data_IF_407120887397
#
_entry.id   IF_407120887397
#
_cell.length_a   1.000
_cell.length_b   1.000
_cell.length_c   1.000
_cell.angle_alpha   90.00
_cell.angle_beta   90.00
_cell.angle_gamma   90.00
#
_symmetry.space_group_name_H-M   'P 1'
#
loop_
_entity.id
_entity.type
_entity.pdbx_description
1 polymer ?
#
# COMPACT_ATOMS: atom_id res chain seq x y z
N UNK A 1 6.95 17.59 0.34
CA UNK A 1 7.60 18.10 -1.17
C UNK A 1 8.77 17.26 -1.33
N UNK A 2 8.94 17.07 -2.42
CA UNK A 2 10.29 16.19 -2.85
C UNK A 2 11.16 17.15 -2.47
N UNK A 3 12.32 16.90 -1.81
CA UNK A 3 13.83 17.25 -1.83
C UNK A 3 14.61 17.40 -2.64
N UNK A 4 14.62 17.50 -3.70
CA UNK A 4 15.26 17.88 -5.31
C UNK A 4 16.45 17.48 -5.08
N UNK A 5 16.94 16.12 -4.95
CA UNK A 5 18.14 15.80 -4.74
C UNK A 5 18.25 14.28 -4.11
N UNK A 6 17.55 13.73 -3.46
CA UNK A 6 17.61 12.44 -2.84
C UNK A 6 17.45 11.40 -4.05
N UNK A 7 18.39 10.34 -3.88
CA UNK A 7 18.40 8.83 -4.58
C UNK A 7 17.43 8.19 -4.91
N UNK A 8 16.42 7.67 -5.90
CA UNK A 8 15.61 6.94 -6.22
C UNK A 8 16.17 5.33 -6.20
N UNK A 9 15.23 4.69 -5.54
CA UNK A 9 15.75 3.16 -5.63
C UNK A 9 14.10 2.39 -5.79
N UNK A 10 14.60 1.30 -6.76
CA UNK A 10 13.55 0.65 -7.09
C UNK A 10 13.52 -0.75 -6.10
N UNK A 11 12.78 -1.29 -5.89
CA UNK A 11 12.60 -2.71 -5.11
C UNK A 11 12.31 -3.59 -6.29
N UNK A 12 13.02 -4.65 -5.86
CA UNK A 12 12.90 -5.80 -7.02
C UNK A 12 13.29 -7.11 -6.19
N UNK A 13 12.26 -7.85 -6.47
CA UNK A 13 12.05 -9.60 -5.95
C UNK A 13 13.67 -10.45 -6.27
N UNK A 14 14.23 -10.62 -5.67
CA UNK A 14 15.35 -11.20 -6.05
C UNK A 14 15.67 -12.72 -5.47
N UNK A 15 15.01 -13.12 -4.30
CA UNK A 15 14.87 -14.23 -3.58
C UNK A 15 13.80 -15.08 -3.42
N UNK A 16 13.58 -15.80 -2.66
CA UNK A 16 11.96 -16.46 -2.16
C UNK A 16 11.90 -16.08 -0.91
N UNK A 17 12.58 -15.37 0.02
CA UNK A 17 12.49 -14.25 1.03
C UNK A 17 12.07 -13.13 0.98
N UNK A 18 12.27 -12.30 -0.25
CA UNK A 18 11.32 -11.08 -0.48
C UNK A 18 9.90 -11.24 -0.86
N UNK A 19 9.16 -10.44 0.13
CA UNK A 19 8.04 -10.28 -0.10
C UNK A 19 7.46 -9.31 1.33
N UNK A 20 5.91 -9.62 1.74
CA UNK A 20 5.24 -8.67 2.72
C UNK A 20 5.36 -9.56 3.75
N UNK A 21 5.92 -9.65 5.08
CA UNK A 21 5.74 -10.22 6.24
C UNK A 21 4.90 -10.17 7.35
N UNK A 22 4.34 -8.65 7.34
CA UNK A 22 3.52 -8.38 8.29
C UNK A 22 2.71 -7.12 7.73
N UNK A 23 1.57 -6.65 8.61
CA UNK A 23 0.69 -5.53 8.31
C UNK A 23 1.01 -4.57 9.20
N UNK A 24 1.23 -3.15 9.73
CA UNK A 24 0.85 -2.76 10.98
C UNK A 24 -0.12 -1.04 10.61
N UNK A 25 -1.15 -1.51 11.74
CA UNK A 25 -1.86 -0.13 11.20
C UNK A 25 -1.22 0.63 12.60
N UNK A 26 -1.11 2.00 11.64
CA UNK A 26 -0.13 3.32 11.65
C UNK A 26 -1.09 4.32 12.00
N UNK A 27 -0.46 5.38 12.65
CA UNK A 27 -0.93 6.98 12.77
C UNK A 27 -0.39 8.04 10.82
N UNK A 28 0.79 7.58 11.15
CA UNK A 28 1.38 7.86 9.23
C UNK A 28 1.69 6.80 8.98
N UNK A 29 0.59 6.23 7.74
CA UNK A 29 1.26 5.44 6.70
C UNK A 29 2.33 6.00 5.44
N UNK A 30 3.35 4.58 5.51
CA UNK A 30 4.13 5.56 4.36
C UNK A 30 4.20 5.80 3.31
N UNK A 31 2.85 5.34 2.67
CA UNK A 31 2.50 5.64 1.66
C UNK A 31 1.48 7.28 1.51
N UNK A 32 1.60 7.99 2.60
CA UNK A 32 0.73 9.14 2.81
C UNK A 32 -0.72 8.78 2.61
N UNK A 33 -1.14 7.78 2.49
CA UNK A 33 -2.89 7.72 2.37
C UNK A 33 -3.90 7.12 3.69
N UNK A 34 -4.10 7.66 4.49
CA UNK A 34 -5.26 6.92 5.31
C UNK A 34 -6.38 5.92 4.71
N UNK A 35 -6.60 4.80 5.83
CA UNK A 35 -7.74 4.18 4.84
C UNK A 35 -9.18 4.70 5.42
N UNK A 36 -10.20 4.11 4.92
CA UNK A 36 -11.52 4.43 5.26
C UNK A 36 -12.38 3.24 6.17
N UNK A 37 -12.69 3.88 7.10
CA UNK A 37 -13.34 3.17 7.63
C UNK A 37 -15.27 3.04 7.28
N UNK A 38 -15.49 1.86 7.07
CA UNK A 38 -17.27 1.46 6.57
C UNK A 38 -17.48 1.44 7.82
N UNK A 39 -18.48 2.34 8.33
CA UNK A 39 -20.10 2.65 9.23
C UNK A 39 -21.01 2.76 8.23
N UNK A 40 -22.70 1.88 8.92
CA UNK A 40 -23.70 1.81 8.01
C UNK A 40 -24.53 3.48 8.20
N UNK A 41 -23.53 4.21 7.91
CA UNK A 41 -24.56 5.31 6.92
C UNK A 41 -24.08 6.59 6.76
N UNK A 42 -24.97 6.76 5.60
CA UNK A 42 -24.79 8.55 4.87
C UNK A 42 -23.36 9.18 4.48
N UNK A 43 -24.21 9.49 2.82
CA UNK A 43 -23.22 10.22 2.21
C UNK A 43 -22.97 11.87 3.03
N UNK A 44 -22.09 11.99 3.87
CA UNK A 44 -21.79 13.42 3.52
C UNK A 44 -20.42 13.89 3.40
N UNK A 45 -19.47 14.53 2.92
CA UNK A 45 -18.53 15.27 2.53
C UNK A 45 -17.28 14.85 3.12
N UNK A 46 -16.22 14.46 2.07
CA UNK A 46 -14.91 14.54 2.44
C UNK A 46 -14.04 15.45 3.28
N UNK A 47 -14.17 15.52 4.16
CA UNK A 47 -13.04 15.96 5.43
C UNK A 47 -12.52 15.12 6.16
N UNK A 48 -11.20 14.87 6.27
CA UNK A 48 -10.27 13.64 6.85
C UNK A 48 -11.14 13.51 7.97
N UNK A 49 -11.71 11.67 7.72
CA UNK A 49 -12.23 11.15 8.37
C UNK A 49 -12.83 11.22 9.71
N UNK A 50 -13.38 12.25 10.11
CA UNK A 50 -13.74 12.36 11.65
C UNK A 50 -14.63 11.52 11.75
N UNK A 51 -14.30 9.74 12.59
CA UNK A 51 -15.56 9.52 12.74
C UNK A 51 -16.76 9.83 13.45
N UNK A 52 -18.08 9.76 12.37
CA UNK A 52 -19.46 10.49 12.77
C UNK A 52 -19.57 9.17 14.02
N UNK A 53 -20.28 9.11 14.90
CA UNK A 53 -21.41 8.28 16.16
C UNK A 53 -21.55 6.81 15.83
N UNK A 54 -20.72 6.44 16.24
CA UNK A 54 -20.99 4.58 16.44
C UNK A 54 -22.46 4.35 16.55
N UNK A 55 -22.68 3.88 16.00
CA UNK A 55 -24.48 3.04 15.90
C UNK A 55 -24.06 1.47 15.66
N UNK A 56 -25.14 0.73 16.34
CA UNK A 56 -25.53 -0.33 16.44
C UNK A 56 -25.14 -0.63 14.96
N UNK A 57 -24.32 -1.76 14.40
CA UNK A 57 -23.90 -2.56 13.56
C UNK A 57 -22.75 -1.90 12.60
N UNK A 58 -21.95 -1.44 13.35
CA UNK A 58 -20.02 -1.21 12.59
C UNK A 58 -19.83 -2.00 12.14
N UNK A 59 -19.73 -2.22 10.48
CA UNK A 59 -18.92 -3.25 10.11
C UNK A 59 -17.47 -3.47 10.21
N UNK A 60 -16.50 -2.55 11.13
CA UNK A 60 -15.62 -2.50 11.18
C UNK A 60 -14.47 -3.09 10.02
N UNK A 61 -14.19 -2.49 9.22
CA UNK A 61 -13.78 -2.70 7.60
C UNK A 61 -12.87 -1.84 7.95
N UNK A 62 -11.73 -2.04 7.54
CA UNK A 62 -10.76 -0.40 7.05
C UNK A 62 -10.44 -0.82 5.50
N UNK A 63 -10.58 -0.20 4.41
CA UNK A 63 -10.15 -0.02 3.31
C UNK A 63 -9.23 1.02 3.07
N UNK A 64 -7.87 0.21 2.48
CA UNK A 64 -6.89 1.69 2.40
C UNK A 64 -5.88 0.72 0.90
N UNK A 65 -4.82 1.99 1.02
CA UNK A 65 -3.77 1.38 -0.02
C UNK A 65 -2.68 0.60 0.77
N UNK A 66 -1.94 -0.37 0.58
CA UNK A 66 -0.88 -1.05 1.23
C UNK A 66 0.56 -0.81 0.22
N UNK A 67 0.03 -0.20 -0.67
CA UNK A 67 1.14 -0.30 -1.88
C UNK A 67 0.88 0.79 -2.92
N UNK A 68 1.80 1.70 -3.38
CA UNK A 68 1.45 2.66 -4.89
C UNK A 68 2.50 2.58 -6.07
N UNK A 69 1.77 1.87 -6.66
CA UNK A 69 2.58 1.61 -7.83
C UNK A 69 3.38 3.04 -8.50
N UNK A 70 4.61 2.75 -8.61
CA UNK A 70 5.08 3.84 -9.65
C UNK A 70 5.49 5.42 -8.55
N UNK A 71 5.44 5.13 -7.38
CA UNK A 71 4.76 6.35 -6.56
C UNK A 71 6.46 6.51 -5.38
N UNK A 72 7.09 7.68 -5.22
CA UNK A 72 8.06 7.79 -4.40
C UNK A 72 7.71 7.59 -3.18
N UNK A 73 8.28 6.69 -2.56
CA UNK A 73 8.22 6.70 -0.97
C UNK A 73 9.40 6.99 -0.47
N UNK A 74 9.19 8.00 0.57
CA UNK A 74 10.45 8.44 1.27
C UNK A 74 10.63 7.57 2.41
N UNK A 75 12.30 7.26 2.65
CA UNK A 75 12.86 6.31 3.74
C UNK A 75 14.17 7.26 4.25
N UNK A 76 13.84 6.96 5.59
CA UNK A 76 15.09 7.10 6.16
C UNK A 76 15.95 6.19 6.97
N UNK A 77 16.79 5.76 6.53
CA UNK A 77 17.38 4.60 7.76
C UNK A 77 19.10 5.11 7.77
N UNK A 78 18.78 4.76 9.53
CA UNK A 78 20.44 5.77 10.06
C UNK A 78 20.54 6.54 9.30
N UNK A 79 20.36 7.68 9.15
CA UNK A 79 20.35 8.96 8.63
C UNK A 79 20.23 8.98 7.24
N UNK A 80 20.48 7.78 6.48
CA UNK A 80 20.61 8.12 4.71
C UNK A 80 19.22 8.21 4.61
N UNK A 81 18.43 9.15 3.78
CA UNK A 81 17.50 9.42 3.33
C UNK A 81 17.45 9.01 1.90
N UNK A 82 16.73 8.81 1.10
CA UNK A 82 16.19 8.05 0.37
C UNK A 82 14.60 8.03 -0.28
N UNK A 83 14.26 7.61 -1.81
CA UNK A 83 12.52 7.50 -2.16
C UNK A 83 13.20 5.69 -2.48
N UNK A 84 12.11 5.09 -2.36
CA UNK A 84 12.00 3.84 -2.81
C UNK A 84 10.38 3.58 -4.13
N UNK A 85 10.88 3.03 -5.01
CA UNK A 85 9.58 3.01 -5.93
C UNK A 85 9.06 1.37 -5.95
N UNK A 86 8.30 1.01 -5.99
CA UNK A 86 7.34 -0.39 -6.24
C UNK A 86 6.93 -0.44 -7.34
N UNK A 87 7.25 -0.69 -8.30
CA UNK A 87 6.21 -1.00 -10.01
C UNK A 87 5.11 -2.21 -9.59
N UNK A 88 4.36 -1.54 -10.78
CA UNK A 88 3.00 -2.58 -9.98
C UNK A 88 3.37 -4.27 -10.31
N UNK A 89 4.46 -4.20 -11.26
CA UNK A 89 4.68 -6.04 -11.43
C UNK A 89 5.17 -6.30 -10.13
N UNK A 90 6.24 -5.78 -9.49
CA UNK A 90 6.14 -6.03 -8.48
C UNK A 90 5.56 -6.52 -7.02
N UNK A 91 4.68 -5.18 -7.11
CA UNK A 91 3.33 -5.08 -6.22
C UNK A 91 2.57 -6.31 -6.36
N UNK A 92 1.97 -6.50 -7.31
CA UNK A 92 1.50 -8.39 -7.93
C UNK A 92 2.36 -9.35 -7.47
N UNK A 93 3.39 -9.29 -7.87
CA UNK A 93 4.20 -10.54 -6.77
C UNK A 93 3.82 -10.63 -5.57
N UNK A 94 4.36 -9.22 -4.64
CA UNK A 94 4.17 -9.04 -3.47
C UNK A 94 2.89 -9.88 -2.67
N UNK A 95 1.76 -9.41 -3.42
CA UNK A 95 0.27 -9.64 -3.26
C UNK A 95 0.23 -11.11 -3.17
N UNK A 96 0.11 -11.62 -4.43
CA UNK A 96 0.37 -13.04 -4.46
C UNK A 96 1.07 -13.91 -3.50
N UNK A 97 2.39 -13.78 -2.90
CA UNK A 97 3.11 -13.96 -2.02
C UNK A 97 2.29 -14.17 -1.14
N UNK A 98 2.58 -12.86 -0.42
CA UNK A 98 1.46 -12.53 1.09
C UNK A 98 0.61 -13.60 1.12
N UNK A 99 -0.61 -13.94 0.44
CA UNK A 99 -1.67 -15.11 0.44
C UNK A 99 -0.80 -16.36 0.65
N UNK A 100 -0.18 -16.60 0.15
CA UNK A 100 0.52 -18.04 -0.55
C UNK A 100 1.51 -18.32 0.88
N UNK A 101 2.17 -17.44 1.38
CA UNK A 101 2.46 -17.28 2.63
C UNK A 101 1.56 -17.39 3.75
N UNK A 102 0.93 -17.11 3.96
CA UNK A 102 0.01 -16.90 5.09
C UNK A 102 -0.40 -15.98 5.86
N UNK A 103 0.48 -14.49 5.51
CA UNK A 103 0.28 -13.47 6.28
C UNK A 103 -1.14 -12.55 6.19
N UNK A 104 -2.24 -13.31 6.11
CA UNK A 104 -3.07 -12.49 6.44
C UNK A 104 -3.78 -12.27 7.55
N UNK A 105 -3.29 -12.67 8.61
CA UNK A 105 -3.79 -12.47 10.11
C UNK A 105 -2.64 -11.53 10.62
N UNK A 106 -1.26 -11.88 9.97
CA UNK A 106 0.30 -11.35 10.01
C UNK A 106 0.22 -9.42 10.69
N UNK A 107 -0.44 -9.19 11.67
CA UNK A 107 -1.20 -7.99 11.96
C UNK A 107 -0.41 -7.37 13.30
N UNK A 108 0.28 -6.23 13.44
CA UNK A 108 1.01 -5.46 14.51
C UNK A 108 0.09 -3.85 14.36
N UNK A 109 0.90 -3.16 15.40
CA UNK A 109 0.65 -1.65 15.76
C UNK A 109 1.98 -1.50 15.69
N UNK A 110 1.92 -0.07 14.77
CA UNK A 110 3.12 0.86 15.06
C UNK A 110 4.72 0.74 14.65
N UNK A 111 4.56 -0.98 14.19
CA UNK A 111 5.45 -1.13 13.85
C UNK A 111 6.42 -2.29 15.25
N UNK A 112 5.42 -2.61 16.33
CA UNK A 112 6.25 -2.40 17.59
C UNK A 112 6.45 -4.26 17.68
N UNK A 113 6.29 -4.78 16.23
CA UNK A 113 6.61 -6.17 16.38
C UNK A 113 5.55 -6.86 17.25
N UNK A 114 4.71 -6.81 17.84
CA UNK A 114 3.74 -7.58 18.96
C UNK A 114 2.51 -7.55 17.47
N UNK A 115 2.14 -8.74 17.26
CA UNK A 115 1.10 -9.05 16.49
C UNK A 115 -0.16 -8.95 17.55
N UNK A 116 -1.47 -8.72 16.77
CA UNK A 116 -2.70 -8.53 17.08
C UNK A 116 -3.41 -9.09 17.01
N UNK A 117 -4.32 -10.24 17.61
CA UNK A 117 -5.61 -10.63 17.33
C UNK A 117 -6.69 -10.35 17.25
N UNK A 118 -7.53 -10.43 16.51
CA UNK A 118 -8.64 -10.42 15.89
C UNK A 118 -8.27 -9.68 14.78
N UNK A 119 -7.92 -8.81 13.89
CA UNK A 119 -7.41 -8.18 13.14
C UNK A 119 -6.96 -9.05 11.65
N UNK A 120 -7.47 -8.93 10.27
CA UNK A 120 -6.81 -9.83 9.25
C UNK A 120 -7.74 -9.06 8.29
N UNK A 121 -6.76 -9.32 7.48
CA UNK A 121 -6.92 -9.38 5.65
C UNK A 121 -8.08 -10.14 5.49
N UNK A 122 -9.07 -9.28 4.91
CA UNK A 122 -10.34 -9.64 4.03
C UNK A 122 -10.56 -9.87 2.72
N UNK A 123 -10.12 -8.85 2.21
CA UNK A 123 -9.99 -8.37 1.02
C UNK A 123 -8.70 -8.34 0.51
N UNK A 124 -8.01 -8.40 -0.44
CA UNK A 124 -6.97 -7.89 -1.14
C UNK A 124 -7.08 -8.03 -3.09
N UNK A 125 -6.70 -6.99 -3.30
CA UNK A 125 -7.03 -6.29 -4.79
C UNK A 125 -5.97 -5.26 -5.15
N UNK A 126 -5.69 -5.60 -6.84
CA UNK A 126 -5.06 -4.34 -7.17
C UNK A 126 -5.97 -3.72 -7.99
N UNK A 127 -5.41 -1.97 -8.33
CA UNK A 127 -6.62 -0.97 -9.01
C UNK A 127 -6.30 -1.07 -10.06
N UNK A 128 -7.01 -1.52 -10.46
CA UNK A 128 -7.16 -1.60 -12.48
C UNK A 128 -8.47 -0.93 -12.90
N UNK A 129 -8.30 -0.02 -13.05
CA UNK A 129 -9.66 0.60 -14.14
C UNK A 129 -10.40 0.12 -15.39
N UNK A 130 -9.65 -0.42 -15.98
CA UNK A 130 -10.04 -1.49 -17.22
C UNK A 130 -10.98 -2.44 -16.55
N UNK A 131 -10.66 -2.87 -15.43
CA UNK A 131 -11.54 -3.95 -15.16
C UNK A 131 -12.60 -3.86 -13.98
N UNK A 132 -13.12 -2.15 -14.00
CA UNK A 132 -13.77 -1.70 -12.98
C UNK A 132 -13.33 -1.99 -11.34
N UNK A 133 -12.33 -2.29 -11.63
CA UNK A 133 -11.28 -2.29 -10.09
C UNK A 133 -11.22 -0.95 -9.71
N UNK A 134 -12.14 0.15 -9.02
CA UNK A 134 -11.47 1.53 -8.43
C UNK A 134 -12.33 1.63 -7.70
N UNK A 135 -11.66 1.74 -6.22
CA UNK A 135 -12.13 2.06 -4.86
C UNK A 135 -12.13 3.15 -4.79
N UNK A 136 -13.65 3.58 -4.63
CA UNK A 136 -13.99 5.19 -3.91
C UNK A 136 -13.51 5.74 -3.05
N UNK A 137 -12.75 7.11 -3.08
CA UNK A 137 -12.79 8.30 -2.61
C UNK A 137 -10.38 8.03 -2.63
N UNK A 138 -10.15 6.79 -3.54
CA UNK A 138 -8.67 6.62 -3.97
C UNK A 138 -8.45 7.08 -5.45
N UNK A 139 -9.22 7.75 -6.38
CA UNK A 139 -9.17 8.08 -7.40
C UNK A 139 -7.80 8.39 -7.96
N UNK A 140 -7.33 9.23 -7.08
CA UNK A 140 -6.02 9.84 -7.04
C UNK A 140 -4.43 8.94 -7.38
N UNK A 141 -5.10 7.87 -6.81
CA UNK A 141 -3.84 6.54 -6.57
C UNK A 141 -3.29 5.72 -8.02
N UNK A 142 -2.03 5.73 -8.26
CA UNK A 142 -1.84 4.99 -9.63
C UNK A 142 -2.61 3.60 -9.71
N UNK A 143 -3.02 2.98 -10.72
CA UNK A 143 -3.01 1.96 -11.75
C UNK A 143 -1.93 0.88 -11.02
N UNK A 144 -2.52 -0.55 -10.54
CA UNK A 144 -1.36 -1.20 -10.46
C UNK A 144 -0.95 -1.10 -9.00
N UNK A 145 -1.51 -0.30 -8.15
CA UNK A 145 -1.57 0.08 -7.14
C UNK A 145 -2.22 -1.12 -5.92
N UNK A 146 -1.96 -1.82 -4.93
CA UNK A 146 -2.35 -2.98 -4.13
C UNK A 146 -3.05 -2.07 -2.86
N UNK A 147 -4.34 -2.65 -2.71
CA UNK A 147 -5.37 -2.62 -1.30
C UNK A 147 -5.64 -3.33 -0.78
N UNK A 148 -6.02 -3.39 0.56
CA UNK A 148 -6.43 -3.81 1.37
C UNK A 148 -7.49 -3.75 2.05
N UNK A 149 -8.62 -4.36 2.68
CA UNK A 149 -9.58 -4.21 3.47
C UNK A 149 -9.61 -5.30 4.36
N UNK A 150 -9.30 -4.65 6.12
CA UNK A 150 -8.91 -5.45 7.06
C UNK A 150 -10.53 -5.36 7.84
N UNK A 151 -10.74 -6.34 8.39
CA UNK A 151 -11.75 -6.61 9.07
C UNK A 151 -10.93 -6.84 10.83
N UNK A 152 -11.89 -5.87 11.88
CA UNK A 152 -11.22 -5.53 13.18
C UNK A 152 -12.33 -5.95 14.24
N UNK A 153 -12.06 -7.45 14.52
CA UNK A 153 -12.91 -7.52 15.68
C UNK A 153 -12.26 -7.53 16.88
N UNK A 154 -11.03 -7.01 17.28
CA UNK A 154 -10.62 -6.45 18.28
C UNK A 154 -10.94 -4.90 18.85
N UNK A 155 -11.88 -5.41 19.94
CA UNK A 155 -12.38 -4.26 20.08
C UNK A 155 -11.35 -2.67 20.82
N UNK A 156 -10.22 -3.33 20.97
CA UNK A 156 -9.10 -2.12 21.67
C UNK A 156 -8.64 -1.59 20.26
N UNK A 157 -8.51 -2.45 19.13
CA UNK A 157 -7.87 -2.08 18.38
C UNK A 157 -8.79 -0.84 17.49
N UNK A 158 -10.33 -1.32 17.39
CA UNK A 158 -11.21 -0.78 16.71
C UNK A 158 -11.68 1.04 17.85
N UNK A 159 -11.06 0.94 18.88
CA UNK A 159 -11.40 1.91 19.86
C UNK A 159 -9.89 3.41 19.23
N UNK A 160 -8.96 2.29 19.23
CA UNK A 160 -7.72 3.18 18.45
C UNK A 160 -8.12 3.48 17.12
N UNK A 161 -8.26 2.73 16.13
CA UNK A 161 -8.58 3.42 14.95
C UNK A 161 -9.68 4.61 15.06
N UNK A 162 -11.14 4.60 16.27
CA UNK A 162 -11.90 5.76 16.24
C UNK A 162 -11.38 7.03 16.79
N UNK A 163 -10.27 7.01 17.50
CA UNK A 163 -10.19 7.93 18.01
C UNK A 163 -8.53 8.50 17.12
N UNK A 164 -8.08 7.95 15.99
CA UNK A 164 -7.73 8.60 15.52
C UNK A 164 -5.53 8.26 15.66
N UNK A 165 -5.77 7.02 16.36
CA UNK A 165 -3.95 6.74 16.72
C UNK A 165 -3.63 5.63 15.49
N UNK A 166 -4.98 5.30 14.64
CA UNK A 166 -4.51 4.13 13.61
C UNK A 166 -4.90 4.98 12.52
N UNK A 167 -4.24 5.30 11.44
CA UNK A 167 -5.12 5.89 10.44
C UNK A 167 -4.69 5.66 8.77
N UNK A 168 -3.94 4.28 9.07
CA UNK A 168 -3.14 3.43 7.73
C UNK A 168 -2.78 2.91 8.17
N UNK A 169 -2.19 2.10 6.58
CA UNK A 169 -1.50 1.10 7.00
C UNK A 169 0.17 1.20 6.57
N UNK A 170 1.08 0.32 6.77
CA UNK A 170 2.12 0.48 6.82
C UNK A 170 2.69 -1.09 7.02
N UNK A 171 3.47 -1.50 5.57
CA UNK A 171 3.66 -2.84 5.62
C UNK A 171 5.37 -3.18 5.92
N UNK A 172 5.76 -4.20 6.38
CA UNK A 172 6.83 -4.72 6.54
C UNK A 172 6.98 -6.29 5.22
N UNK A 173 8.32 -6.11 4.99
CA UNK A 173 8.53 -6.82 4.04
C UNK A 173 10.39 -6.83 4.25
N UNK A 174 10.73 -7.83 3.14
CA UNK A 174 11.92 -8.13 2.74
C UNK A 174 11.78 -7.56 1.03
N UNK A 175 13.03 -7.26 0.63
CA UNK A 175 13.35 -6.42 -0.93
C UNK A 175 14.36 -6.13 -1.23
N UNK A 176 15.09 -6.43 -2.02
CA UNK A 176 16.21 -5.89 -2.10
C UNK A 176 15.75 -4.22 -3.44
N UNK A 177 17.01 -3.87 -3.24
CA UNK A 177 17.23 -2.14 -4.20
C UNK A 177 17.77 -2.24 -5.01
N UNK A 178 17.43 -1.46 -5.73
CA UNK A 178 18.62 -1.29 -7.00
C UNK A 178 18.43 0.06 -7.05
N UNK A 179 19.85 0.80 -7.24
CA UNK A 179 19.29 2.64 -7.65
C UNK A 179 19.09 2.72 -9.00
N UNK A 180 18.16 3.49 -9.30
CA UNK A 180 17.90 4.15 -10.15
C UNK A 180 18.40 4.98 -11.10
N UNK A 181 19.65 4.67 -12.04
CA UNK A 181 20.21 4.60 -12.99
C UNK A 181 19.44 5.56 -14.19
N UNK A 182 18.89 6.77 -13.63
CA UNK A 182 17.97 7.44 -15.34
C UNK A 182 18.47 7.37 -16.54
N UNK A 183 19.31 7.01 -16.80
CA UNK A 183 20.39 6.80 -18.09
C UNK A 183 20.02 5.47 -18.42
N UNK A 184 20.12 4.54 -17.84
CA UNK A 184 19.65 2.59 -18.48
C UNK A 184 17.72 3.00 -18.12
N UNK A 185 17.06 3.58 -17.76
CA UNK A 185 15.67 3.81 -17.95
C UNK A 185 15.32 4.60 -19.24
N UNK A 186 16.10 5.79 -19.52
CA UNK A 186 15.56 6.37 -20.31
C UNK A 186 15.92 5.64 -21.83
N UNK A 187 17.18 4.60 -21.28
CA UNK A 187 17.44 3.90 -22.59
C UNK A 187 16.50 2.62 -22.51
N UNK A 188 15.80 1.91 -21.72
CA UNK A 188 14.83 0.87 -21.37
C UNK A 188 13.60 1.52 -22.57
N UNK A 189 13.36 2.25 -21.93
CA UNK A 189 11.85 3.33 -22.17
C UNK A 189 12.23 3.48 -23.60
N UNK A 190 13.47 3.84 -24.65
CA UNK A 190 13.24 3.94 -25.65
C UNK A 190 13.38 2.78 -26.97
N UNK A 191 13.88 1.75 -25.78
CA UNK A 191 13.96 0.22 -26.47
C UNK A 191 12.39 -0.24 -26.38
N UNK A 192 11.52 -0.07 -25.83
CA UNK A 192 10.00 -0.65 -25.53
C UNK A 192 9.18 0.20 -26.48
N UNK A 193 9.58 1.76 -26.65
CA UNK A 193 8.90 2.30 -27.67
C UNK A 193 9.31 1.49 -28.69
N UNK A 194 10.57 1.90 -29.13
CA UNK A 194 10.74 1.34 -30.54
C UNK A 194 10.33 -0.46 -30.91
N UNK A 195 10.25 -1.30 -29.85
CA UNK A 195 9.73 -2.75 -30.11
C UNK A 195 8.25 -2.75 -30.64
N UNK A 196 7.84 -1.57 -29.60
CA UNK A 196 5.70 -1.42 -30.29
C UNK A 196 6.03 -0.55 -31.52
N UNK A 197 6.30 0.16 -31.36
CA UNK A 197 6.87 0.68 -33.35
C UNK A 197 6.39 -0.25 -34.14
N UNK A 198 7.99 -1.09 -34.17
CA UNK A 198 8.22 -2.17 -34.98
C UNK A 198 6.76 -2.90 -34.92
N UNK A 199 6.07 -3.71 -33.88
CA UNK A 199 5.16 -4.74 -33.92
C UNK A 199 3.88 -3.77 -34.36
N UNK A 200 3.93 -2.68 -34.78
CA UNK A 200 2.68 -1.67 -35.29
C UNK A 200 2.73 -1.90 -37.00
N UNK A 201 3.50 -2.18 -37.29
CA UNK A 201 3.66 -2.10 -38.98
C UNK A 201 4.11 -3.38 -39.51
N UNK A 202 3.86 -4.17 -38.47
CA UNK A 202 3.61 -5.65 -39.30
C UNK A 202 2.00 -6.23 -39.28
#
# INVERSE_FOLDING_TARGET
MMTDNLPIYYAEITTEEDGICCMSLVDFPAVERNFVAFSKHEEKKREAVRFAAIEEGEQRLLLGVIMRADYPIYRNDNGIEYYIVYNAETIRYMAEKMLVDGHATTVDLQHDGNLVDGVHLQELFIKDTTKGISPQGFEDVEEGSLFGVYKVHNDEVWDMVKRGECMGFSLEGYFHVSRADAELRNLMAEVEEMERTLNNIR
#
